data_IF_432323554413
#
_entry.id   IF_432323554413
#
_cell.length_a   1.000
_cell.length_b   1.000
_cell.length_c   1.000
_cell.angle_alpha   90.00
_cell.angle_beta   90.00
_cell.angle_gamma   90.00
#
_symmetry.space_group_name_H-M   'P 1'
#
loop_
_entity.id
_entity.type
_entity.pdbx_description
1 polymer ?
#
# COMPACT_ATOMS: atom_id res chain seq x y z
N UNK A 1 -16.65 29.76 26.95
CA UNK A 1 -15.40 29.84 25.73
C UNK A 1 -14.16 28.62 26.35
N UNK A 2 -13.80 27.55 25.65
CA UNK A 2 -12.69 26.44 26.55
C UNK A 2 -11.41 27.82 26.45
N UNK A 3 -10.65 27.22 27.25
CA UNK A 3 -9.24 28.02 27.61
C UNK A 3 -8.85 27.17 26.30
N UNK A 4 -7.54 28.08 25.43
CA UNK A 4 -7.23 27.12 24.61
C UNK A 4 -6.08 26.77 24.97
N UNK A 5 -5.46 26.86 26.34
CA UNK A 5 -4.49 26.09 26.86
C UNK A 5 -5.24 24.29 27.50
N UNK A 6 -6.53 25.03 27.56
CA UNK A 6 -7.14 23.27 27.82
C UNK A 6 -7.13 22.37 26.90
N UNK A 7 -7.44 22.74 25.54
CA UNK A 7 -7.26 22.39 24.55
C UNK A 7 -5.78 21.72 24.19
N UNK A 8 -4.84 22.51 24.00
CA UNK A 8 -3.12 21.83 23.81
C UNK A 8 -3.24 20.80 25.21
N UNK A 9 -3.82 20.96 25.99
CA UNK A 9 -3.19 20.18 27.35
C UNK A 9 -4.12 18.73 27.31
N UNK A 10 -5.13 18.78 26.88
CA UNK A 10 -5.62 17.75 26.09
C UNK A 10 -5.05 16.79 24.95
N UNK A 11 -4.83 17.33 24.13
CA UNK A 11 -4.17 17.22 22.86
C UNK A 11 -2.86 16.31 23.16
N UNK A 12 -2.33 16.77 24.00
CA UNK A 12 -0.56 16.55 24.71
C UNK A 12 -1.15 15.38 25.65
N UNK A 13 -1.78 15.08 26.51
CA UNK A 13 -2.14 13.88 26.96
C UNK A 13 -2.89 12.73 26.45
N UNK A 14 -3.64 12.96 24.87
CA UNK A 14 -3.66 12.00 23.82
C UNK A 14 -2.57 11.71 22.97
N UNK A 15 -1.40 12.45 23.08
CA UNK A 15 -0.61 12.26 22.14
C UNK A 15 0.50 11.82 23.31
N UNK A 16 0.38 11.74 24.30
CA UNK A 16 1.39 11.05 25.55
C UNK A 16 1.18 9.60 25.81
N UNK A 17 -0.58 9.32 25.75
CA UNK A 17 -1.33 7.95 25.60
C UNK A 17 -1.11 7.66 24.61
N UNK A 18 -0.75 7.59 23.16
CA UNK A 18 -0.39 7.29 21.97
C UNK A 18 0.66 7.13 22.08
N UNK A 19 2.26 7.48 22.56
CA UNK A 19 3.04 6.82 22.97
C UNK A 19 3.39 6.14 23.51
N UNK A 20 2.84 6.21 24.75
CA UNK A 20 2.67 4.41 26.30
C UNK A 20 2.28 3.71 25.33
N UNK A 21 0.87 3.57 24.78
CA UNK A 21 0.75 2.35 24.03
C UNK A 21 0.94 1.62 23.01
N UNK A 22 1.80 2.58 22.40
CA UNK A 22 3.09 1.99 21.18
C UNK A 22 4.37 1.79 22.30
N UNK A 23 4.94 1.75 23.00
CA UNK A 23 5.81 1.51 23.51
C UNK A 23 5.36 0.43 24.93
N UNK A 24 3.85 -0.03 24.76
CA UNK A 24 3.56 -1.40 25.31
C UNK A 24 3.49 -2.33 24.24
N UNK A 25 2.72 -1.86 22.97
CA UNK A 25 2.78 -3.09 21.82
C UNK A 25 4.06 -3.23 21.78
N UNK A 26 4.94 -2.56 21.53
CA UNK A 26 6.21 -2.60 21.30
C UNK A 26 6.96 -3.79 22.03
N UNK A 27 6.67 -3.66 23.27
CA UNK A 27 7.27 -4.23 24.31
C UNK A 27 6.47 -6.01 24.17
N UNK A 28 5.07 -6.04 24.19
CA UNK A 28 4.23 -6.91 24.28
C UNK A 28 4.43 -8.02 22.33
N UNK A 29 4.68 -7.06 21.55
CA UNK A 29 5.61 -7.73 20.35
C UNK A 29 6.80 -8.44 20.83
N UNK A 30 7.81 -7.82 21.27
CA UNK A 30 9.19 -8.18 21.62
C UNK A 30 8.90 -9.12 22.99
N UNK A 31 7.95 -9.57 23.67
CA UNK A 31 8.22 -10.14 24.63
C UNK A 31 7.34 -11.95 24.02
N UNK A 32 6.33 -11.28 22.81
CA UNK A 32 5.90 -13.35 22.37
C UNK A 32 7.10 -12.85 21.09
N UNK A 33 7.64 -12.37 20.23
CA UNK A 33 8.62 -13.19 20.06
C UNK A 33 10.00 -13.84 20.24
N UNK A 34 10.15 -13.46 21.57
CA UNK A 34 11.07 -14.21 22.44
C UNK A 34 10.62 -15.60 22.63
N UNK A 35 8.55 -15.44 23.26
CA UNK A 35 7.98 -16.70 23.27
C UNK A 35 8.32 -17.79 22.32
N UNK A 36 8.22 -17.10 21.40
CA UNK A 36 8.05 -17.97 19.71
C UNK A 36 9.93 -18.61 19.10
N UNK A 37 10.49 -17.54 19.93
CA UNK A 37 11.87 -18.26 19.54
C UNK A 37 12.85 -19.30 21.07
N UNK A 38 12.17 -20.16 20.74
CA UNK A 38 13.04 -20.82 21.71
C UNK A 38 14.90 -20.38 22.16
N UNK A 39 14.83 -19.24 22.48
CA UNK A 39 16.41 -18.89 22.50
C UNK A 39 16.62 -18.37 23.71
N UNK A 40 17.40 -19.18 24.80
CA UNK A 40 17.54 -19.07 26.33
C UNK A 40 17.59 -17.47 26.58
N UNK A 41 16.87 -17.49 27.47
CA UNK A 41 16.53 -15.80 28.04
C UNK A 41 17.68 -15.10 28.97
N UNK A 42 19.20 -15.77 29.37
CA UNK A 42 20.54 -15.58 29.43
C UNK A 42 20.98 -15.10 28.45
N UNK A 43 21.18 -14.87 27.01
CA UNK A 43 21.76 -14.52 26.40
C UNK A 43 21.36 -13.11 25.73
N UNK A 44 22.55 -12.18 25.99
CA UNK A 44 21.82 -10.76 25.78
C UNK A 44 22.47 -10.83 24.02
N UNK A 45 21.63 -10.75 23.43
CA UNK A 45 22.52 -10.27 21.89
C UNK A 45 22.71 -9.29 21.36
N UNK A 46 24.04 -8.86 21.06
CA UNK A 46 24.32 -7.50 20.93
C UNK A 46 23.55 -6.82 19.93
N UNK A 47 22.74 -7.65 19.14
CA UNK A 47 22.24 -7.32 17.51
C UNK A 47 20.70 -7.10 18.26
N UNK A 48 19.69 -7.36 19.64
CA UNK A 48 18.85 -6.90 19.71
C UNK A 48 18.56 -5.51 20.22
N UNK A 49 19.78 -5.46 21.26
CA UNK A 49 20.18 -3.78 21.62
C UNK A 49 20.36 -2.93 20.42
N UNK A 50 20.86 -3.19 19.60
CA UNK A 50 21.22 -2.11 18.29
C UNK A 50 20.39 -2.36 17.35
N UNK A 51 18.87 -3.46 17.34
CA UNK A 51 17.87 -2.79 17.00
C UNK A 51 16.89 -2.15 16.98
N UNK A 52 16.45 -2.47 18.35
CA UNK A 52 15.82 -1.59 19.79
C UNK A 52 16.37 -0.19 19.80
N UNK A 53 17.29 0.01 19.95
CA UNK A 53 17.98 1.59 19.88
C UNK A 53 18.10 1.87 18.45
N UNK A 54 18.04 1.53 17.27
CA UNK A 54 17.58 1.86 16.17
C UNK A 54 16.31 1.74 15.53
N UNK A 55 15.11 1.08 16.17
CA UNK A 55 14.07 1.35 16.27
C UNK A 55 13.47 2.87 16.75
N UNK A 56 14.25 2.69 18.04
CA UNK A 56 13.73 3.81 18.96
C UNK A 56 14.34 5.31 18.56
N UNK A 57 15.31 5.55 17.85
CA UNK A 57 16.39 6.55 17.29
C UNK A 57 15.27 6.80 16.20
N UNK A 58 14.79 5.83 15.49
CA UNK A 58 13.97 6.09 13.93
C UNK A 58 12.63 7.07 14.58
N UNK A 59 11.95 6.26 15.45
CA UNK A 59 10.54 6.73 16.11
C UNK A 59 10.89 8.10 16.53
N UNK A 60 12.22 8.50 17.07
CA UNK A 60 12.41 9.82 17.95
C UNK A 60 12.95 10.60 17.06
N UNK A 61 13.33 10.46 15.64
CA UNK A 61 13.96 11.59 14.76
C UNK A 61 12.77 11.48 13.76
N UNK A 62 11.80 10.51 13.33
CA UNK A 62 10.47 10.88 12.69
C UNK A 62 9.59 11.68 13.66
N UNK A 63 9.23 11.53 14.79
CA UNK A 63 8.64 12.55 15.80
C UNK A 63 9.17 13.57 15.98
N UNK A 64 10.22 13.93 16.13
CA UNK A 64 11.39 15.71 16.36
C UNK A 64 10.82 15.78 14.99
N UNK A 65 10.98 15.17 13.68
CA UNK A 65 10.92 15.98 12.24
C UNK A 65 9.14 16.43 11.92
N UNK A 66 8.47 15.74 12.48
CA UNK A 66 7.04 16.13 12.08
C UNK A 66 6.26 17.25 13.48
N UNK A 67 7.21 16.73 14.88
CA UNK A 67 6.73 18.24 15.58
C UNK A 67 7.47 19.90 15.33
N UNK A 68 8.80 19.82 14.47
CA UNK A 68 8.80 20.63 13.76
C UNK A 68 7.84 20.96 12.39
N UNK A 69 8.03 20.29 11.98
CA UNK A 69 7.42 20.63 10.52
C UNK A 69 5.63 21.25 10.52
N UNK A 70 5.02 20.77 11.65
CA UNK A 70 3.97 20.91 12.23
C UNK A 70 3.68 22.36 12.84
N UNK A 71 4.48 22.35 13.13
CA UNK A 71 4.32 23.59 14.28
C UNK A 71 4.38 25.35 13.67
N UNK A 72 5.14 25.35 11.85
CA UNK A 72 5.20 26.34 11.62
C UNK A 72 4.22 26.86 10.50
N UNK A 73 4.03 26.00 9.57
CA UNK A 73 3.23 25.74 8.56
C UNK A 73 2.00 25.78 8.91
N UNK A 74 1.46 24.85 10.00
CA UNK A 74 0.05 25.12 10.82
C UNK A 74 -0.25 26.26 11.83
N UNK A 75 0.63 26.81 11.93
CA UNK A 75 0.71 27.95 12.80
C UNK A 75 -0.05 28.85 11.68
N UNK A 76 0.63 28.90 11.01
CA UNK A 76 0.23 30.63 9.83
C UNK A 76 -0.72 30.53 8.96
N UNK A 77 -0.62 28.90 8.72
CA UNK A 77 -2.61 28.80 8.12
C UNK A 77 -3.53 28.61 8.92
N UNK A 78 -3.50 28.90 10.58
CA UNK A 78 -4.73 28.53 11.73
C UNK A 78 -5.12 30.08 12.17
N UNK A 79 -3.71 31.41 11.47
CA UNK A 79 -4.14 33.03 12.14
C UNK A 79 -4.88 33.22 10.94
N UNK A 80 -5.57 33.09 10.12
CA UNK A 80 -6.23 33.36 8.73
C UNK A 80 -7.91 33.18 9.06
N UNK A 81 -8.24 31.56 9.67
CA UNK A 81 -9.66 31.10 9.81
C UNK A 81 -9.86 31.20 11.09
N UNK A 82 -10.58 32.52 11.35
CA UNK A 82 -11.11 32.99 12.42
C UNK A 82 -12.77 32.30 12.70
N UNK A 83 -13.80 31.19 11.82
CA UNK A 83 -14.61 30.78 12.46
C UNK A 83 -14.86 28.98 12.93
N UNK A 84 -15.04 28.63 13.97
CA UNK A 84 -15.49 27.41 14.17
C UNK A 84 -15.80 26.03 13.34
N UNK A 85 -17.07 26.85 12.67
CA UNK A 85 -17.61 25.75 11.25
C UNK A 85 -16.45 25.86 9.90
N UNK A 86 -15.23 26.63 9.62
CA UNK A 86 -13.99 26.28 9.19
C UNK A 86 -13.63 25.18 9.51
N UNK A 87 -13.41 25.28 10.82
CA UNK A 87 -12.00 24.33 11.17
C UNK A 87 -12.77 22.91 11.01
N UNK A 88 -14.18 22.64 11.36
CA UNK A 88 -14.82 21.20 10.72
C UNK A 88 -14.67 20.99 9.93
N UNK A 89 -15.00 21.57 8.71
CA UNK A 89 -14.77 21.68 7.09
C UNK A 89 -13.43 21.38 6.79
N UNK A 90 -12.29 21.91 7.45
CA UNK A 90 -11.08 21.60 7.16
C UNK A 90 -10.74 20.29 7.57
N UNK A 91 -10.91 19.90 8.83
CA UNK A 91 -10.58 18.77 9.47
C UNK A 91 -11.52 17.86 8.82
N UNK A 92 -13.08 17.78 8.51
CA UNK A 92 -13.34 16.87 7.52
C UNK A 92 -12.93 16.90 6.22
N UNK A 93 -12.19 18.14 5.47
CA UNK A 93 -11.33 17.65 4.01
C UNK A 93 -9.78 16.94 4.19
N UNK A 94 -9.26 17.04 6.12
CA UNK A 94 -8.42 16.87 5.60
C UNK A 94 -8.94 14.91 5.90
N UNK A 95 -9.73 14.68 6.76
CA UNK A 95 -9.86 13.22 6.58
C UNK A 95 -10.91 12.17 5.50
N UNK A 96 -10.88 13.13 5.05
CA UNK A 96 -11.58 13.06 3.61
C UNK A 96 -10.57 13.34 2.51
N UNK A 97 -9.38 13.91 2.51
CA UNK A 97 -7.87 13.39 2.01
C UNK A 97 -7.16 12.35 2.53
N UNK A 98 -8.13 11.08 2.47
CA UNK A 98 -7.91 10.00 2.38
C UNK A 98 -6.55 10.34 0.35
N UNK A 99 -5.33 10.06 1.00
CA UNK A 99 -4.31 9.98 0.06
C UNK A 99 -5.31 9.78 -1.46
N UNK A 100 -5.29 10.34 -2.00
CA UNK A 100 -5.91 9.92 -3.56
C UNK A 100 -4.78 9.13 -3.92
N UNK A 101 -5.23 7.94 -3.80
CA UNK A 101 -4.32 6.95 -3.99
C UNK A 101 -4.14 5.66 -3.16
N UNK A 102 -4.77 6.07 -2.03
CA UNK A 102 -4.31 4.77 -1.11
C UNK A 102 -5.63 4.08 -0.73
N UNK A 103 -6.69 3.37 -1.45
CA UNK A 103 -7.73 2.67 -0.85
C UNK A 103 -7.29 1.40 -0.31
N UNK A 104 -7.52 1.25 0.98
CA UNK A 104 -7.45 -0.15 2.03
C UNK A 104 -7.86 -0.96 1.41
N UNK A 105 -8.42 -0.93 0.28
CA UNK A 105 -9.24 -2.61 -0.30
C UNK A 105 -8.11 -3.01 -1.64
N UNK A 106 -7.06 -2.07 -2.04
CA UNK A 106 -6.23 -2.36 -3.40
C UNK A 106 -5.87 -3.80 -3.42
N UNK A 107 -5.71 -4.50 -2.52
CA UNK A 107 -5.20 -5.58 -2.94
C UNK A 107 -6.67 -6.11 -2.54
N UNK A 108 -7.56 -6.29 -2.55
CA UNK A 108 -8.64 -7.25 -2.59
C UNK A 108 -9.32 -6.73 -3.83
N UNK A 109 -9.33 -5.99 -5.24
CA UNK A 109 -9.23 -5.44 -6.68
C UNK A 109 -8.49 -6.46 -6.78
N UNK A 110 -6.77 -6.35 -6.89
CA UNK A 110 -6.03 -7.20 -7.40
C UNK A 110 -6.22 -8.76 -7.37
N UNK A 111 -7.07 -9.47 -5.86
CA UNK A 111 -7.73 -10.53 -5.76
C UNK A 111 -8.53 -10.88 -6.95
N UNK A 112 -9.64 -10.17 -7.20
CA UNK A 112 -10.95 -10.37 -7.91
C UNK A 112 -10.34 -9.96 -9.38
N UNK A 113 -9.40 -9.20 -10.08
CA UNK A 113 -8.86 -9.14 -10.89
C UNK A 113 -7.99 -10.84 -11.16
N UNK A 114 -7.37 -11.79 -10.27
CA UNK A 114 -6.61 -12.62 -10.22
C UNK A 114 -7.71 -13.60 -10.40
N UNK A 115 -8.72 -13.60 -9.34
CA UNK A 115 -9.82 -14.93 -9.67
C UNK A 115 -10.90 -14.61 -11.51
N UNK A 116 -10.78 -13.27 -11.20
CA UNK A 116 -11.63 -13.07 -12.73
C UNK A 116 -11.07 -13.85 -13.75
N UNK A 117 -9.31 -13.68 -13.94
CA UNK A 117 -8.87 -14.21 -15.05
C UNK A 117 -8.26 -15.80 -15.16
N UNK A 118 -8.54 -16.34 -14.32
CA UNK A 118 -8.02 -17.60 -13.71
C UNK A 118 -9.50 -18.26 -14.14
N UNK A 119 -10.68 -17.39 -13.38
CA UNK A 119 -12.36 -18.65 -13.52
C UNK A 119 -12.92 -18.10 -15.14
N UNK A 120 -12.32 -17.33 -15.57
CA UNK A 120 -12.25 -17.09 -17.24
C UNK A 120 -13.76 -16.25 -17.10
N UNK A 121 -13.97 -14.91 -16.08
CA UNK A 121 -14.67 -13.59 -16.62
C UNK A 121 -15.83 -14.26 -16.10
N UNK A 122 -16.93 -14.99 -15.53
CA UNK A 122 -18.07 -15.39 -14.95
C UNK A 122 -18.30 -14.79 -13.76
N UNK A 123 -17.34 -13.75 -13.20
CA UNK A 123 -17.66 -12.70 -12.26
C UNK A 123 -17.19 -11.39 -11.91
N UNK A 124 -16.80 -10.56 -14.27
CA UNK A 124 -15.81 -9.80 -13.65
C UNK A 124 -16.45 -8.33 -13.41
N UNK A 125 -15.62 -8.39 -12.19
CA UNK A 125 -16.03 -6.86 -11.88
C UNK A 125 -15.34 -5.68 -12.50
N UNK A 126 -14.06 -5.70 -12.95
CA UNK A 126 -13.26 -5.26 -13.58
C UNK A 126 -13.63 -5.18 -15.64
N UNK A 127 -14.36 -3.63 -16.17
CA UNK A 127 -14.54 -4.17 -17.17
C UNK A 127 -13.46 -3.79 -18.29
N UNK A 128 -11.95 -3.22 -17.69
CA UNK A 128 -10.95 -3.51 -18.49
C UNK A 128 -9.74 -4.03 -17.42
N UNK A 129 -9.11 -5.71 -17.59
CA UNK A 129 -7.92 -5.59 -17.30
C UNK A 129 -6.59 -5.37 -18.27
N UNK A 130 -5.66 -4.99 -17.65
CA UNK A 130 -4.28 -4.83 -19.19
C UNK A 130 -3.44 -5.50 -18.07
N UNK A 131 -2.21 -6.01 -18.89
CA UNK A 131 -0.85 -6.12 -19.06
C UNK A 131 -0.16 -5.35 -19.74
N UNK A 132 1.11 -4.52 -18.97
CA UNK A 132 2.24 -4.27 -19.28
C UNK A 132 3.54 -5.17 -19.63
N UNK A 133 3.74 -5.40 -20.48
CA UNK A 133 5.13 -6.57 -20.28
C UNK A 133 6.29 -5.78 -21.37
N UNK A 134 7.73 -6.95 -21.37
CA UNK A 134 9.02 -6.40 -21.89
C UNK A 134 8.40 -7.48 -23.09
N UNK A 135 9.48 -6.81 -24.28
CA UNK A 135 9.34 -7.70 -25.48
C UNK A 135 9.56 -8.94 -25.11
N UNK A 136 9.84 -9.73 -24.48
CA UNK A 136 10.31 -10.97 -24.82
C UNK A 136 8.72 -11.90 -24.15
N UNK A 137 8.00 -10.61 -23.47
CA UNK A 137 6.67 -11.51 -22.95
C UNK A 137 6.44 -11.26 -21.81
N UNK A 138 7.74 -11.06 -20.84
CA UNK A 138 7.90 -10.87 -19.56
C UNK A 138 7.09 -10.07 -18.70
N UNK A 139 6.39 -10.50 -18.00
CA UNK A 139 4.97 -9.20 -17.34
C UNK A 139 5.37 -8.15 -16.81
N UNK A 140 5.65 -7.20 -16.19
CA UNK A 140 6.24 -5.58 -15.82
C UNK A 140 4.75 -5.26 -15.05
N UNK A 141 3.54 -5.06 -14.71
CA UNK A 141 2.75 -4.35 -14.10
C UNK A 141 0.93 -5.04 -15.07
N UNK A 142 0.45 -6.06 -14.11
CA UNK A 142 -0.76 -5.86 -13.80
C UNK A 142 -1.73 -4.90 -13.20
N UNK A 143 -2.14 -4.23 -14.47
CA UNK A 143 -3.15 -3.00 -14.57
C UNK A 143 -5.06 -3.28 -14.10
N UNK A 144 -5.69 -2.31 -13.76
CA UNK A 144 -7.53 -3.06 -13.45
C UNK A 144 -7.40 -1.08 -13.76
N UNK A 145 -8.69 -1.38 -14.61
CA UNK A 145 -9.50 -0.37 -14.84
C UNK A 145 -11.08 -0.21 -14.05
N UNK A 146 -11.23 0.85 -13.02
CA UNK A 146 -12.74 0.70 -12.68
C UNK A 146 -13.13 2.09 -12.56
N UNK A 147 -12.08 3.14 -11.45
CA UNK A 147 -12.13 4.76 -11.64
C UNK A 147 -11.12 5.31 -11.76
N UNK A 148 -9.89 4.30 -11.84
CA UNK A 148 -8.35 4.76 -11.46
C UNK A 148 -7.20 4.25 -11.51
N UNK A 149 -6.61 4.37 -12.93
CA UNK A 149 -5.55 4.19 -13.44
C UNK A 149 -4.50 3.42 -12.01
N UNK A 150 -4.84 2.48 -11.64
CA UNK A 150 -3.90 1.41 -10.54
C UNK A 150 -3.10 0.42 -11.35
N UNK A 151 -2.19 -0.03 -10.81
CA UNK A 151 -1.22 -1.61 -11.53
C UNK A 151 -0.49 -1.85 -10.22
N UNK A 152 -0.70 -3.29 -9.86
CA UNK A 152 0.24 -3.82 -9.30
C UNK A 152 1.64 -4.53 -10.11
N UNK A 153 2.84 -3.96 -9.24
CA UNK A 153 3.79 -4.23 -10.06
C UNK A 153 4.34 -5.41 -10.24
N UNK A 154 4.86 -5.73 -10.60
CA UNK A 154 5.02 -7.59 -11.21
C UNK A 154 6.56 -7.86 -11.28
N UNK A 155 7.49 -7.11 -11.64
CA UNK A 155 8.80 -6.98 -11.79
C UNK A 155 9.66 -5.27 -11.30
N UNK A 156 10.41 -5.56 -10.81
CA UNK A 156 10.68 -4.10 -9.91
C UNK A 156 11.21 -2.86 -11.15
N UNK A 157 10.99 -1.74 -11.08
CA UNK A 157 11.16 -0.98 -12.07
C UNK A 157 11.37 0.83 -11.22
N UNK A 158 12.08 1.78 -11.69
CA UNK A 158 11.94 2.92 -11.72
C UNK A 158 11.05 4.57 -11.56
N UNK A 159 11.35 5.53 -10.19
CA UNK A 159 10.50 6.41 -10.84
C UNK A 159 11.35 7.55 -11.89
N UNK A 160 10.58 8.29 -12.04
CA UNK A 160 11.01 8.81 -12.59
C UNK A 160 12.26 10.12 -12.28
N UNK A 161 12.49 9.69 -10.98
CA UNK A 161 13.50 10.21 -10.22
C UNK A 161 14.83 9.28 -10.17
N UNK A 162 14.58 7.84 -11.04
CA UNK A 162 15.91 6.59 -10.72
C UNK A 162 15.71 5.89 -9.51
N UNK A 163 14.44 6.36 -8.55
CA UNK A 163 14.47 5.30 -7.22
C UNK A 163 14.08 3.91 -7.78
N UNK A 164 13.86 2.86 -6.99
CA UNK A 164 13.81 1.80 -7.31
C UNK A 164 12.05 1.60 -6.70
N UNK A 165 11.63 0.90 -7.36
CA UNK A 165 10.38 0.68 -6.75
C UNK A 165 10.30 -1.02 -6.62
N UNK A 166 10.29 -1.79 -5.76
CA UNK A 166 9.94 -3.20 -5.91
C UNK A 166 8.86 -3.65 -6.23
N UNK A 167 8.98 -5.14 -6.89
CA UNK A 167 7.84 -5.65 -7.37
C UNK A 167 6.58 -5.36 -6.29
N UNK A 168 5.33 -6.48 -6.36
CA UNK A 168 4.54 -5.82 -5.38
C UNK A 168 4.32 -4.45 -5.02
N UNK A 169 4.66 -3.27 -5.46
CA UNK A 169 4.14 -1.62 -5.34
C UNK A 169 2.88 -1.88 -5.99
N UNK A 170 2.36 -1.39 -5.24
CA UNK A 170 0.83 -0.64 -6.30
C UNK A 170 1.40 0.64 -6.56
N UNK A 171 1.22 0.99 -7.93
CA UNK A 171 1.09 2.35 -8.15
C UNK A 171 0.71 2.53 -9.19
N UNK A 172 0.59 4.31 -9.79
CA UNK A 172 -0.21 4.73 -10.75
C UNK A 172 0.63 4.66 -12.25
N UNK A 173 -0.57 4.18 -12.89
CA UNK A 173 0.26 4.47 -14.54
C UNK A 173 -0.23 5.23 -15.09
N UNK A 174 0.58 6.14 -15.97
CA UNK A 174 0.20 7.11 -16.27
C UNK A 174 -0.71 6.33 -17.62
N UNK A 175 -1.20 7.73 -18.54
CA UNK A 175 -2.47 6.71 -19.62
C UNK A 175 -1.68 6.49 -21.08
N UNK A 176 -1.26 5.16 -21.17
CA UNK A 176 -0.62 4.51 -22.38
C UNK A 176 -1.77 5.13 -22.91
N UNK A 177 -0.96 5.63 -24.83
CA UNK A 177 -1.36 5.56 -25.82
C UNK A 177 -1.59 4.29 -26.49
N UNK A 178 -2.94 4.27 -27.03
CA UNK A 178 -3.43 3.60 -27.67
C UNK A 178 -2.48 3.15 -29.33
N UNK A 179 -1.92 3.62 -29.19
CA UNK A 179 -0.61 2.96 -30.01
C UNK A 179 0.44 1.70 -29.36
N UNK A 180 0.65 1.82 -28.31
CA UNK A 180 1.03 0.61 -27.36
C UNK A 180 0.20 -1.03 -27.21
N UNK A 181 -1.36 -1.07 -27.75
CA UNK A 181 -2.09 -1.83 -27.78
C UNK A 181 -1.40 -2.62 -29.02
N UNK A 182 -1.22 -3.93 -28.29
CA UNK A 182 -0.48 -4.75 -28.72
C UNK A 182 -1.83 -5.60 -29.56
N UNK A 183 -3.05 -5.58 -29.07
CA UNK A 183 -4.75 -6.75 -28.93
C UNK A 183 -5.35 -6.21 -27.54
N UNK A 184 -6.44 -6.15 -28.48
CA UNK A 184 -7.85 -6.24 -27.45
C UNK A 184 -8.70 -7.35 -27.43
N UNK A 185 -8.38 -8.21 -26.20
CA UNK A 185 -9.46 -9.75 -26.52
C UNK A 185 -10.86 -9.40 -25.53
N UNK A 186 -11.77 -9.35 -26.15
CA UNK A 186 -13.34 -9.23 -24.85
C UNK A 186 -13.17 -11.28 -24.69
N UNK A 187 -13.59 -10.99 -23.41
CA UNK A 187 -13.81 -11.45 -22.32
C UNK A 187 -15.12 -13.03 -23.24
N UNK A 188 -14.93 -13.89 -22.36
CA UNK A 188 -15.68 -15.42 -22.49
C UNK A 188 -17.08 -14.88 -22.70
N UNK A 189 -17.79 -13.73 -21.71
CA UNK A 189 -19.16 -13.25 -21.50
C UNK A 189 -19.16 -11.74 -21.86
N UNK A 190 -18.04 -11.46 -23.27
CA UNK A 190 -17.92 -9.52 -23.42
C UNK A 190 -18.24 -8.90 -22.25
N UNK A 191 -18.10 -9.04 -21.28
CA UNK A 191 -17.43 -7.79 -20.07
C UNK A 191 -16.90 -7.11 -19.59
N UNK A 192 -16.17 -8.02 -19.72
CA UNK A 192 -14.39 -7.29 -19.42
C UNK A 192 -13.03 -7.78 -20.81
N UNK A 193 -13.07 -6.02 -21.16
CA UNK A 193 -11.28 -6.02 -22.45
C UNK A 193 -10.28 -6.41 -21.55
N UNK A 194 -9.87 -7.46 -22.00
CA UNK A 194 -8.19 -7.89 -21.70
C UNK A 194 -7.11 -7.02 -22.97
N UNK A 195 -6.51 -6.41 -22.33
CA UNK A 195 -5.67 -5.50 -23.27
C UNK A 195 -4.10 -6.31 -22.84
N UNK A 196 -2.78 -6.06 -23.80
CA UNK A 196 -1.95 -6.12 -23.85
C UNK A 196 -0.79 -4.94 -24.08
N UNK A 197 -0.24 -4.16 -23.37
CA UNK A 197 0.79 -3.19 -23.66
C UNK A 197 2.10 -3.55 -23.69
N UNK A 198 2.79 -3.92 -24.95
CA UNK A 198 4.58 -3.80 -24.89
C UNK A 198 5.16 -2.66 -24.41
N UNK A 199 6.10 -2.86 -23.79
CA UNK A 199 7.46 -1.82 -23.73
C UNK A 199 8.29 -1.91 -24.76
N UNK A 200 8.51 -0.53 -25.37
CA UNK A 200 9.47 -0.25 -26.74
C UNK A 200 10.84 -1.33 -26.28
N UNK A 201 11.59 -1.51 -27.14
CA UNK A 201 12.85 -2.00 -27.13
C UNK A 201 13.93 -0.98 -26.62
N UNK A 202 14.06 -0.98 -25.44
CA UNK A 202 15.40 0.19 -25.12
C UNK A 202 14.52 1.45 -24.44
N UNK A 203 13.60 1.32 -23.48
CA UNK A 203 12.22 2.08 -23.02
C UNK A 203 11.98 1.77 -21.49
N UNK A 204 12.34 2.25 -20.63
CA UNK A 204 11.81 2.26 -19.07
C UNK A 204 10.62 1.75 -18.93
N UNK A 205 9.96 1.08 -18.35
CA UNK A 205 8.38 1.27 -17.58
C UNK A 205 9.06 2.50 -16.53
N UNK A 206 8.26 3.47 -16.64
CA UNK A 206 8.27 4.40 -15.60
C UNK A 206 6.70 4.52 -14.94
N UNK A 207 6.60 4.86 -13.67
CA UNK A 207 5.28 5.05 -12.70
C UNK A 207 5.99 5.68 -11.83
N UNK A 208 4.63 6.17 -10.89
CA UNK A 208 4.85 6.43 -9.86
C UNK A 208 4.06 5.66 -8.68
N UNK A 209 4.97 5.48 -7.79
CA UNK A 209 4.52 4.89 -6.55
C UNK A 209 3.42 4.87 -5.36
N UNK A 210 2.54 4.29 -5.47
CA UNK A 210 1.61 4.69 -4.09
C UNK A 210 1.64 4.37 -3.08
N UNK A 211 1.82 3.06 -2.87
CA UNK A 211 2.29 1.92 -2.07
C UNK A 211 2.59 0.67 -1.71
N UNK A 212 3.47 -0.04 -0.74
CA UNK A 212 3.37 -1.25 -0.78
C UNK A 212 2.49 -2.18 -0.55
N UNK A 213 2.18 -2.87 -1.46
CA UNK A 213 1.30 -4.02 -0.95
C UNK A 213 2.01 -5.29 -0.10
N UNK A 214 1.56 -6.21 0.56
CA UNK A 214 1.54 -6.97 1.07
C UNK A 214 3.05 -8.12 0.54
N UNK A 215 2.44 -8.29 -1.09
CA UNK A 215 3.46 -8.69 -1.96
C UNK A 215 4.45 -8.57 -2.18
N UNK A 216 5.10 -7.75 -1.92
CA UNK A 216 6.19 -6.67 -1.89
C UNK A 216 7.43 -7.51 -1.15
N UNK A 217 6.40 -7.93 0.27
CA UNK A 217 7.92 -9.31 0.84
C UNK A 217 7.77 -10.47 0.30
N UNK A 218 8.37 -11.41 0.28
CA UNK A 218 9.05 -12.98 0.29
C UNK A 218 8.19 -13.81 1.53
N UNK A 219 8.37 -12.96 2.61
CA UNK A 219 8.66 -13.67 4.04
C UNK A 219 6.52 -13.63 4.19
N UNK A 220 6.15 -14.80 4.15
CA UNK A 220 4.64 -14.81 5.06
C UNK A 220 4.07 -13.99 6.29
N UNK A 221 5.51 -13.69 7.24
CA UNK A 221 5.21 -12.90 8.48
C UNK A 221 5.34 -11.45 8.15
N UNK A 222 6.26 -10.69 7.30
CA UNK A 222 6.31 -9.56 6.91
C UNK A 222 4.64 -9.52 6.23
N UNK A 223 4.18 -10.12 5.08
CA UNK A 223 2.90 -10.23 4.57
C UNK A 223 2.02 -9.57 5.55
N UNK A 224 2.00 -10.81 7.02
CA UNK A 224 0.60 -10.82 7.99
C UNK A 224 0.67 -9.19 8.76
N UNK A 225 1.80 -7.95 8.50
CA UNK A 225 1.18 -7.09 8.75
C UNK A 225 0.65 -6.01 8.35
N UNK A 226 0.11 -5.98 7.21
CA UNK A 226 -0.61 -5.66 6.69
C UNK A 226 -1.89 -5.95 6.71
N UNK A 227 -2.54 -7.27 7.59
CA UNK A 227 -3.77 -7.64 7.81
C UNK A 227 -4.26 -6.95 9.37
N UNK A 228 -3.38 -6.31 9.87
CA UNK A 228 -3.89 -5.30 11.07
C UNK A 228 -4.24 -3.65 10.82
N UNK A 229 -5.68 -3.90 11.21
CA UNK A 229 -6.15 -2.95 11.24
C UNK A 229 -6.98 -2.13 12.31
N UNK A 230 -6.75 -0.41 12.24
CA UNK A 230 -7.06 0.25 13.74
C UNK A 230 -9.31 -0.16 13.25
N UNK A 231 -9.17 -0.47 14.79
CA UNK A 231 -10.96 -0.68 15.23
C UNK A 231 -11.53 1.18 14.89
N UNK A 232 -12.71 0.99 14.98
CA UNK A 232 -13.29 1.86 15.12
C UNK A 232 -13.41 2.87 16.10
N UNK A 233 -12.06 2.27 17.31
CA UNK A 233 -12.10 2.73 18.61
C UNK A 233 -10.50 2.86 19.25
N UNK A 234 -9.99 3.05 18.11
CA UNK A 234 -8.58 3.14 17.86
C UNK A 234 -7.69 1.73 18.67
N UNK A 235 -8.17 0.51 18.74
CA UNK A 235 -7.61 -0.94 18.83
C UNK A 235 -7.03 -1.81 17.47
N UNK A 236 -5.96 -1.90 17.42
CA UNK A 236 -5.32 -2.75 16.39
C UNK A 236 -5.77 -4.55 16.44
N UNK A 237 -6.45 -4.53 15.40
CA UNK A 237 -7.54 -5.88 15.60
C UNK A 237 -6.42 -6.35 14.04
N UNK A 238 -6.41 -7.75 13.81
CA UNK A 238 -6.20 -8.76 13.14
C UNK A 238 -7.38 -8.86 12.35
N UNK A 239 -7.57 -8.57 11.00
CA UNK A 239 -8.29 -9.57 9.85
C UNK A 239 -7.88 -10.34 9.48
N UNK A 240 -9.09 -11.48 9.71
CA UNK A 240 -8.53 -12.64 9.43
C UNK A 240 -8.94 -12.67 8.24
N UNK A 241 -9.67 -12.02 7.49
CA UNK A 241 -9.86 -12.02 5.79
C UNK A 241 -8.97 -11.38 4.95
N UNK A 242 -7.94 -10.08 5.70
CA UNK A 242 -6.73 -9.37 5.14
C UNK A 242 -5.77 -10.32 4.86
N UNK A 243 -5.83 -11.21 6.00
CA UNK A 243 -4.58 -12.19 6.64
C UNK A 243 -4.65 -13.11 5.56
N UNK A 244 -5.59 -13.55 5.03
CA UNK A 244 -5.75 -14.70 4.14
C UNK A 244 -5.42 -14.10 2.63
N UNK A 245 -5.72 -12.72 2.63
CA UNK A 245 -5.41 -12.42 1.66
C UNK A 245 -4.16 -12.44 1.27
N UNK A 246 -3.20 -11.76 2.25
CA UNK A 246 -2.04 -10.75 2.15
C UNK A 246 -1.16 -12.59 2.32
N UNK A 247 -1.63 -14.12 2.81
CA UNK A 247 -0.24 -14.89 2.85
C UNK A 247 -0.79 -16.01 1.86
N UNK A 248 -2.11 -16.30 0.93
CA UNK A 248 -2.40 -17.07 0.06
C UNK A 248 -1.72 -16.59 -1.18
N UNK A 249 -1.87 -15.76 -1.17
CA UNK A 249 -1.28 -15.08 -2.74
C UNK A 249 0.29 -14.13 -2.89
N UNK A 250 1.25 -14.89 -3.97
CA UNK A 250 2.30 -14.23 -3.93
C UNK A 250 2.16 -13.52 -5.06
N UNK A 251 3.19 -13.04 -5.36
CA UNK A 251 3.52 -11.97 -6.82
C UNK A 251 3.69 -12.99 -7.61
N UNK A 252 4.41 -14.25 -7.63
CA UNK A 252 4.27 -15.03 -8.74
C UNK A 252 2.87 -15.57 -9.43
N UNK A 253 1.46 -15.62 -8.38
CA UNK A 253 0.56 -16.24 -9.13
C UNK A 253 0.09 -14.51 -9.91
N UNK A 254 0.42 -13.76 -9.26
CA UNK A 254 0.00 -12.66 -10.29
C UNK A 254 0.63 -12.26 -11.61
N UNK A 255 1.86 -13.29 -11.37
CA UNK A 255 2.97 -13.11 -12.49
C UNK A 255 2.23 -14.08 -13.70
N UNK A 256 1.55 -15.19 -13.06
CA UNK A 256 1.14 -16.39 -13.88
C UNK A 256 -0.29 -15.86 -14.69
N UNK A 257 -1.36 -14.73 -13.76
CA UNK A 257 -2.18 -14.66 -14.52
C UNK A 257 -1.96 -13.78 -15.82
N UNK A 258 -0.88 -12.73 -15.22
CA UNK A 258 -0.71 -11.57 -15.90
C UNK A 258 -0.49 -12.46 -17.51
N UNK A 259 0.70 -13.20 -17.75
CA UNK A 259 1.01 -14.28 -18.65
C UNK A 259 -0.06 -14.92 -19.13
N UNK A 260 -1.30 -15.38 -18.86
CA UNK A 260 -2.22 -15.90 -19.39
C UNK A 260 -3.07 -14.85 -19.74
N UNK A 261 -3.10 -13.32 -19.71
CA UNK A 261 -3.33 -12.22 -20.38
C UNK A 261 -2.90 -11.87 -21.95
N UNK A 262 -1.35 -12.13 -21.54
CA UNK A 262 -0.65 -11.59 -22.61
C UNK A 262 -1.01 -12.65 -23.72
N UNK A 263 -0.94 -14.27 -23.54
CA UNK A 263 -1.53 -15.26 -24.94
C UNK A 263 -3.12 -15.06 -24.80
N UNK A 264 -4.12 -14.67 -23.73
CA UNK A 264 -5.19 -14.39 -24.53
C UNK A 264 -4.78 -12.99 -25.69
N UNK A 265 -4.48 -11.95 -25.68
CA UNK A 265 -4.07 -11.60 -26.30
C UNK A 265 -3.59 -11.66 -27.46
N UNK A 266 -1.99 -12.36 -27.41
CA UNK A 266 -1.23 -12.68 -28.83
C UNK A 266 -1.70 -13.70 -29.68
N UNK A 267 -3.45 -14.95 -29.11
CA UNK A 267 -3.41 -15.72 -29.67
C UNK A 267 -4.83 -14.93 -31.17
N UNK A 268 -4.67 -13.92 -31.31
CA UNK A 268 -5.41 -13.41 -32.15
C UNK A 268 -5.10 -13.25 -34.16
#
# INVERSE_FOLDING_TARGET
>A
MSNFKDVLEHYQAKHDREIELAEEFAKRALHQSVEFTRVDPALPSPMYRVFAQATKDLIREKTSKLGGCMSSELSDYLQDYGDSSSKKQLIKKISTRHIKGSCPNAEDEFIKVYTQIQNGDEDGEHPIVSVIHQEDGTPVALRKYYDVSTALLLEGCQDEHGIPIPAGSIVQVPELNQELELSGKSGKFLSTLYKSFKIPYGEVFMCSPLRLSPWASRESADRAVFAVDDDNMGALTVSHKRLRHCCDYTISDFRDVAKQVIQLCQVS
#
